data_IF_264393406367
#
_entry.id   IF_264393406367
#
_cell.length_a   1.000
_cell.length_b   1.000
_cell.length_c   1.000
_cell.angle_alpha   90.00
_cell.angle_beta   90.00
_cell.angle_gamma   90.00
#
_symmetry.space_group_name_H-M   'P 1'
#
loop_
_entity.id
_entity.type
_entity.pdbx_description
1 polymer ?
#
# COMPACT_ATOMS: atom_id res chain seq x y z
N UNK A 1 -6.63 10.73 35.65
CA UNK A 1 -5.65 9.24 35.54
C UNK A 1 -5.75 9.25 34.10
N UNK A 2 -4.99 10.19 33.01
CA UNK A 2 -4.69 9.61 31.50
C UNK A 2 -3.65 8.38 31.46
N UNK A 3 -3.55 7.73 30.45
CA UNK A 3 -2.70 7.21 29.50
C UNK A 3 -2.87 5.64 29.87
N UNK A 4 -2.76 4.93 29.20
CA UNK A 4 -2.60 2.98 29.29
C UNK A 4 -1.70 2.64 28.86
N UNK A 5 -1.90 0.86 28.98
CA UNK A 5 -1.09 -0.09 28.47
C UNK A 5 -1.56 -1.15 27.69
N UNK A 6 -1.42 -1.31 26.51
CA UNK A 6 -1.79 -1.97 25.50
C UNK A 6 -0.82 -3.66 25.03
N UNK A 7 -1.08 -4.44 25.77
CA UNK A 7 0.21 -5.91 25.47
C UNK A 7 -0.52 -5.91 24.04
N UNK A 8 0.55 -6.22 23.48
CA UNK A 8 0.76 -7.07 21.96
C UNK A 8 0.62 -7.77 21.41
N UNK A 9 -0.11 -8.31 20.24
CA UNK A 9 0.31 -9.92 19.87
C UNK A 9 1.57 -10.44 20.00
N UNK A 10 2.23 -9.64 19.60
CA UNK A 10 3.85 -10.20 19.69
C UNK A 10 4.75 -10.21 20.94
N UNK A 11 3.63 -9.53 21.61
CA UNK A 11 4.53 -9.23 23.11
C UNK A 11 5.50 -8.41 23.37
N UNK A 12 5.00 -7.45 22.53
CA UNK A 12 5.21 -6.03 22.89
C UNK A 12 4.52 -5.26 23.25
N UNK A 13 4.73 -4.31 25.05
CA UNK A 13 4.46 -3.27 25.32
C UNK A 13 3.70 -1.69 24.74
N UNK A 14 2.78 -1.47 24.27
CA UNK A 14 2.57 -0.02 23.67
C UNK A 14 1.49 1.09 25.07
N UNK A 15 2.68 1.99 25.09
CA UNK A 15 2.00 2.98 25.93
C UNK A 15 1.82 4.47 25.53
N UNK A 16 0.69 4.91 25.90
CA UNK A 16 0.25 6.14 25.84
C UNK A 16 0.50 6.55 27.00
N UNK A 17 1.12 7.39 27.06
CA UNK A 17 1.96 8.62 28.09
C UNK A 17 0.83 9.71 28.74
N UNK A 18 -0.89 9.49 28.83
CA UNK A 18 -1.17 10.71 28.93
C UNK A 18 -0.61 11.95 28.97
N UNK A 19 -1.01 12.95 29.87
CA UNK A 19 -0.54 13.89 29.89
C UNK A 19 0.75 14.05 29.56
N UNK A 20 1.65 13.41 28.97
CA UNK A 20 2.92 13.43 28.38
C UNK A 20 2.53 13.25 26.71
N UNK A 21 2.92 14.31 25.80
CA UNK A 21 2.79 14.34 24.12
C UNK A 21 3.27 12.60 23.70
N UNK A 22 3.87 11.53 24.87
CA UNK A 22 4.03 10.69 23.68
C UNK A 22 3.84 9.37 23.53
N UNK A 23 3.72 8.43 23.19
CA UNK A 23 3.65 7.41 22.75
C UNK A 23 4.27 6.25 22.13
N UNK A 24 4.53 5.24 23.27
CA UNK A 24 5.46 4.58 22.93
C UNK A 24 5.43 2.87 22.37
N UNK A 25 6.50 2.05 22.01
CA UNK A 25 6.28 0.59 21.65
C UNK A 25 7.60 0.29 22.41
N UNK A 26 7.36 -0.70 23.22
CA UNK A 26 8.73 -1.44 23.70
C UNK A 26 8.33 -3.16 23.43
N UNK A 27 9.97 -3.41 22.87
CA UNK A 27 10.27 -4.88 22.57
C UNK A 27 9.92 -5.97 23.94
N UNK A 28 9.21 -7.14 23.60
CA UNK A 28 8.95 -7.82 24.61
C UNK A 28 10.17 -7.87 25.67
N UNK A 29 11.38 -7.41 25.68
CA UNK A 29 12.51 -7.59 26.36
C UNK A 29 12.73 -6.28 27.16
N UNK A 30 12.29 -5.56 26.70
CA UNK A 30 12.34 -3.83 27.76
C UNK A 30 12.86 -3.16 26.69
N UNK A 31 12.78 -3.04 24.90
CA UNK A 31 13.75 -2.07 24.27
C UNK A 31 12.84 -1.01 23.77
N UNK A 32 13.02 0.16 23.57
CA UNK A 32 12.07 1.37 22.91
C UNK A 32 12.70 0.82 21.43
N UNK A 33 10.94 0.72 20.66
CA UNK A 33 11.48 0.63 19.24
C UNK A 33 10.52 1.22 18.36
N UNK A 34 9.70 1.85 19.21
CA UNK A 34 8.81 2.82 18.52
C UNK A 34 8.75 4.09 19.27
N UNK A 35 8.41 5.17 18.97
CA UNK A 35 8.08 6.74 19.84
C UNK A 35 8.13 7.44 18.87
N UNK A 36 6.38 8.25 19.31
CA UNK A 36 6.26 9.33 18.72
C UNK A 36 5.70 10.68 19.64
N UNK A 37 5.87 11.50 19.53
CA UNK A 37 5.37 12.73 20.25
C UNK A 37 4.27 13.68 19.03
N UNK A 38 3.12 13.72 19.89
CA UNK A 38 2.33 14.72 19.13
C UNK A 38 3.05 16.39 19.52
N UNK A 39 2.64 17.17 18.31
CA UNK A 39 3.67 18.44 18.20
C UNK A 39 2.62 19.16 19.47
N UNK A 40 3.61 20.35 20.31
CA UNK A 40 2.60 20.94 21.12
C UNK A 40 2.40 20.50 22.57
N UNK A 41 1.21 20.99 23.35
CA UNK A 41 0.63 20.48 24.36
C UNK A 41 -0.15 19.45 24.10
N UNK A 42 0.13 18.51 22.95
CA UNK A 42 -1.18 17.56 22.93
C UNK A 42 -1.28 16.89 24.01
N UNK A 43 -1.98 16.28 24.45
CA UNK A 43 -2.43 15.01 25.79
C UNK A 43 -3.25 14.29 24.74
N UNK A 44 -3.00 13.11 25.15
CA UNK A 44 -3.82 11.97 24.73
C UNK A 44 -4.58 11.28 25.98
N UNK A 45 -5.75 10.51 26.18
CA UNK A 45 -6.71 10.26 27.24
C UNK A 45 -6.33 8.42 27.23
N UNK A 46 -6.01 8.20 25.90
CA UNK A 46 -5.78 6.33 25.85
C UNK A 46 -4.61 6.80 24.51
N UNK A 47 -4.17 5.70 24.24
CA UNK A 47 -3.36 5.74 23.09
C UNK A 47 -3.44 4.12 22.44
N UNK A 48 -3.92 3.56 21.44
CA UNK A 48 -4.12 2.44 20.99
C UNK A 48 -3.33 1.65 19.50
N UNK A 49 -2.56 0.63 19.23
CA UNK A 49 -1.88 0.28 18.25
C UNK A 49 -2.65 -1.03 17.61
N UNK A 50 -3.31 -0.64 16.71
CA UNK A 50 -4.65 -1.63 16.40
C UNK A 50 -3.90 -2.37 15.14
N UNK A 51 -4.57 -3.63 14.27
CA UNK A 51 -4.55 -3.73 12.59
C UNK A 51 -5.60 -2.84 11.77
N UNK A 52 -4.72 -2.48 10.87
CA UNK A 52 -5.39 -1.41 9.72
C UNK A 52 -5.52 -2.08 8.88
N UNK A 53 -7.16 -2.35 7.79
CA UNK A 53 -7.14 -2.85 6.96
C UNK A 53 -8.06 -1.42 6.41
N UNK A 54 -7.59 -1.59 4.92
CA UNK A 54 -8.09 0.09 4.34
C UNK A 54 -8.42 -0.94 3.32
N UNK A 55 -9.79 -0.47 2.32
CA UNK A 55 -10.61 -0.86 0.97
C UNK A 55 -10.96 0.35 0.75
N UNK A 56 -9.51 1.02 -0.01
CA UNK A 56 -10.36 2.40 -0.61
C UNK A 56 -11.43 2.20 -1.23
N UNK A 57 -12.37 3.26 -2.18
CA UNK A 57 -13.51 3.09 -3.14
C UNK A 57 -13.01 3.53 -4.18
N UNK A 58 -11.91 4.43 -4.44
CA UNK A 58 -11.36 4.71 -5.61
C UNK A 58 -10.63 3.35 -6.36
N UNK A 59 -10.81 3.35 -7.43
CA UNK A 59 -9.83 2.37 -8.33
C UNK A 59 -8.03 2.62 -8.35
N UNK A 60 -8.20 1.59 -8.56
CA UNK A 60 -5.95 1.25 -8.67
C UNK A 60 -5.85 2.63 -9.44
N UNK A 61 -4.77 3.46 -9.12
CA UNK A 61 -3.87 4.19 -10.35
C UNK A 61 -2.76 3.65 -10.85
N UNK A 62 -2.64 4.19 -12.22
CA UNK A 62 -2.02 3.69 -13.17
C UNK A 62 -1.03 4.45 -13.80
N UNK A 63 0.42 4.77 -13.96
CA UNK A 63 0.69 5.27 -15.03
C UNK A 63 1.72 4.48 -16.00
N UNK A 64 2.05 4.82 -16.89
CA UNK A 64 2.98 3.85 -18.19
C UNK A 64 3.77 4.72 -18.73
N UNK A 65 5.01 4.62 -18.88
CA UNK A 65 5.90 5.13 -19.97
C UNK A 65 6.38 4.21 -20.79
N UNK A 66 6.86 4.74 -21.91
CA UNK A 66 7.45 3.63 -22.77
C UNK A 66 9.05 4.05 -22.50
N UNK A 67 9.52 2.51 -23.06
CA UNK A 67 10.94 2.13 -23.13
C UNK A 67 11.45 2.45 -24.45
N UNK A 68 12.91 1.99 -24.46
CA UNK A 68 13.13 1.03 -25.88
C UNK A 68 12.39 0.05 -26.33
N UNK A 69 12.26 -0.24 -27.83
CA UNK A 69 11.60 -0.99 -28.30
C UNK A 69 10.25 -0.92 -27.40
N UNK A 70 9.66 -2.19 -27.56
CA UNK A 70 8.51 -2.67 -27.20
C UNK A 70 8.12 -2.56 -25.55
N UNK A 71 9.24 -2.10 -25.36
CA UNK A 71 9.21 -2.14 -23.46
C UNK A 71 8.71 -0.69 -23.01
N UNK A 72 7.85 -1.15 -21.94
CA UNK A 72 6.95 -0.18 -21.21
C UNK A 72 6.98 -0.51 -19.69
N UNK A 73 7.27 0.35 -18.95
CA UNK A 73 7.00 0.76 -17.33
C UNK A 73 6.05 0.86 -17.09
N UNK A 74 5.24 0.04 -16.28
CA UNK A 74 4.10 0.87 -15.86
C UNK A 74 4.17 0.69 -14.08
N UNK A 75 3.76 1.85 -13.63
CA UNK A 75 3.64 2.24 -12.02
C UNK A 75 2.24 2.16 -11.38
N UNK A 76 1.95 1.02 -10.78
CA UNK A 76 1.16 0.82 -9.84
C UNK A 76 0.88 1.67 -8.70
N UNK A 77 0.17 1.88 -8.18
CA UNK A 77 -0.48 2.60 -6.51
C UNK A 77 -1.58 2.39 -6.53
N UNK A 78 -2.44 2.54 -4.81
CA UNK A 78 -3.54 2.29 -4.43
C UNK A 78 -3.42 3.03 -2.90
N UNK A 79 -3.79 4.30 -2.96
CA UNK A 79 -3.45 4.57 -1.73
C UNK A 79 -4.64 4.25 -0.69
N UNK A 80 -3.96 3.78 0.35
CA UNK A 80 -5.07 3.83 1.66
C UNK A 80 -5.59 1.89 1.25
N UNK A 81 -4.78 1.36 0.18
CA UNK A 81 -5.63 -0.13 0.40
C UNK A 81 -4.12 -1.06 0.85
N UNK A 82 -4.80 -1.80 1.76
CA UNK A 82 -3.54 -3.05 2.87
C UNK A 82 -3.84 -3.92 1.63
N UNK A 83 -4.78 -4.42 1.41
CA UNK A 83 -4.67 -6.21 0.98
C UNK A 83 -4.44 -6.48 -0.47
N UNK A 84 -3.36 -5.57 -1.24
CA UNK A 84 -2.88 -5.71 -2.32
C UNK A 84 -1.73 -6.67 -2.10
N UNK A 85 -1.63 -7.56 -2.38
CA UNK A 85 -0.42 -8.82 -2.54
C UNK A 85 0.49 -8.76 -3.76
N UNK A 86 0.22 -8.68 -5.12
CA UNK A 86 0.61 -8.23 -6.10
C UNK A 86 -0.40 -7.14 -7.15
N UNK A 87 0.29 -6.84 -8.19
CA UNK A 87 -0.53 -6.37 -9.22
C UNK A 87 0.12 -7.52 -10.85
N UNK A 88 -1.53 -7.56 -11.71
CA UNK A 88 -1.07 -7.87 -12.38
C UNK A 88 -1.36 -7.01 -13.50
N UNK A 89 -0.46 -7.03 -14.68
CA UNK A 89 -0.58 -5.72 -15.85
C UNK A 89 -0.84 -6.46 -16.57
N UNK A 90 -1.77 -5.54 -17.47
CA UNK A 90 -2.86 -6.03 -18.66
C UNK A 90 -2.57 -4.82 -19.46
N UNK A 91 -2.61 -5.47 -20.83
CA UNK A 91 -2.49 -4.91 -22.43
C UNK A 91 -3.69 -4.95 -23.30
N UNK A 92 -4.12 -4.31 -24.12
CA UNK A 92 -4.24 -4.70 -25.56
C UNK A 92 -4.86 -3.40 -26.21
N UNK A 93 -5.71 -3.61 -27.05
CA UNK A 93 -5.87 -3.25 -28.36
C UNK A 93 -7.05 -1.59 -28.17
N UNK A 94 -7.81 -1.87 -27.05
CA UNK A 94 -8.65 -0.68 -26.43
C UNK A 94 -9.18 -1.36 -24.76
N UNK A 95 -9.99 -0.55 -24.22
CA UNK A 95 -9.49 -0.29 -22.92
C UNK A 95 -10.93 -1.46 -22.40
N UNK A 96 -11.65 -2.33 -23.12
CA UNK A 96 -12.43 -3.14 -23.30
C UNK A 96 -12.02 -4.67 -23.95
N UNK A 97 -10.79 -4.52 -24.47
CA UNK A 97 -9.99 -5.46 -24.80
C UNK A 97 -8.39 -5.82 -24.33
N UNK A 98 -8.22 -5.73 -23.34
CA UNK A 98 -6.96 -5.95 -22.17
C UNK A 98 -7.17 -7.02 -21.68
N UNK A 99 -5.86 -8.09 -22.09
CA UNK A 99 -5.09 -9.83 -21.35
C UNK A 99 -4.32 -9.50 -20.82
N UNK A 100 -4.57 -9.96 -19.92
CA UNK A 100 -2.87 -10.31 -18.99
C UNK A 100 -1.93 -10.81 -19.40
N UNK A 101 -0.36 -9.80 -19.37
CA UNK A 101 0.67 -9.79 -19.81
C UNK A 101 1.76 -9.79 -18.72
N UNK A 102 1.54 -9.54 -17.68
CA UNK A 102 2.63 -9.58 -16.42
C UNK A 102 2.00 -9.35 -15.29
N UNK A 103 3.02 -9.96 -14.61
CA UNK A 103 2.91 -9.36 -12.43
C UNK A 103 3.97 -8.99 -11.62
N UNK A 104 3.92 -8.91 -11.20
CA UNK A 104 4.57 -8.00 -9.86
C UNK A 104 4.56 -7.97 -8.63
N UNK A 105 5.09 -8.69 -7.81
CA UNK A 105 4.35 -8.49 -6.18
C UNK A 105 4.51 -6.85 -5.68
N UNK A 106 3.58 -6.68 -4.67
CA UNK A 106 3.56 -5.16 -4.21
C UNK A 106 4.60 -5.20 -3.26
N UNK A 107 5.10 -3.78 -3.53
CA UNK A 107 6.47 -3.75 -2.80
C UNK A 107 6.33 -2.00 -2.21
N UNK A 108 4.99 -1.87 -1.30
CA UNK A 108 4.45 -0.75 -0.67
C UNK A 108 3.76 0.33 -1.45
N UNK A 109 4.01 1.71 -1.47
CA UNK A 109 3.16 2.57 -1.98
C UNK A 109 3.02 2.55 -3.54
N UNK A 110 4.06 2.57 -4.32
CA UNK A 110 4.13 2.42 -5.60
C UNK A 110 5.17 1.04 -6.21
N UNK A 111 4.83 0.90 -7.07
CA UNK A 111 5.35 -0.71 -7.54
C UNK A 111 5.53 -0.19 -9.15
N UNK A 112 6.52 -0.26 -9.63
CA UNK A 112 7.33 -0.51 -11.09
C UNK A 112 7.08 -1.76 -11.84
N UNK A 113 6.64 -2.19 -12.58
CA UNK A 113 6.74 -3.13 -13.71
C UNK A 113 6.83 -2.88 -14.66
N UNK A 114 7.91 -3.89 -15.50
CA UNK A 114 8.40 -3.85 -16.90
C UNK A 114 7.86 -4.76 -18.00
N UNK A 115 7.11 -4.11 -18.32
CA UNK A 115 6.72 -5.60 -19.04
C UNK A 115 7.29 -5.02 -21.15
N UNK A 116 6.59 -6.28 -21.65
CA UNK A 116 6.78 -5.98 -23.27
C UNK A 116 6.24 -5.95 -24.29
N UNK A 117 5.60 -5.16 -25.19
CA UNK A 117 4.12 -5.12 -25.78
C UNK A 117 3.97 -3.47 -26.56
N UNK A 118 3.31 -3.88 -27.68
CA UNK A 118 3.39 -2.96 -28.34
C UNK A 118 1.74 -2.75 -29.03
N UNK A 119 1.17 -3.34 -27.43
CA UNK A 119 -0.52 -2.93 -27.05
C UNK A 119 -0.66 -1.30 -27.07
N UNK A 120 -1.83 -0.49 -27.67
CA UNK A 120 -2.02 0.92 -27.44
C UNK A 120 -2.30 1.06 -26.03
N UNK A 121 -3.13 -0.17 -25.26
CA UNK A 121 -3.54 0.51 -23.88
C UNK A 121 -2.94 -0.58 -22.73
N UNK A 122 -2.63 0.12 -21.67
CA UNK A 122 -1.90 -1.03 -20.35
C UNK A 122 -3.22 -0.72 -18.95
N UNK A 123 -3.11 -1.35 -18.48
CA UNK A 123 -3.98 -1.77 -17.28
C UNK A 123 -3.38 -2.36 -16.32
N UNK A 124 -3.93 -2.18 -14.81
CA UNK A 124 -3.09 -3.12 -13.60
C UNK A 124 -4.62 -3.37 -13.10
N UNK A 125 -4.33 -4.62 -12.43
CA UNK A 125 -5.29 -5.19 -11.32
C UNK A 125 -4.42 -5.46 -10.13
N UNK A 126 -5.11 -4.70 -8.91
CA UNK A 126 -4.37 -5.12 -7.66
C UNK A 126 -5.25 -6.90 -7.29
N UNK A 127 -4.40 -7.50 -6.47
CA UNK A 127 -4.96 -9.34 -6.68
C UNK A 127 -4.38 -9.17 -5.14
N UNK A 128 -5.01 -10.05 -4.36
CA UNK A 128 -5.08 -10.40 -2.79
C UNK A 128 -3.94 -11.67 -3.12
N UNK A 129 -3.61 -12.03 -1.75
CA UNK A 129 -2.83 -13.63 -1.60
C UNK A 129 -3.29 -14.65 -2.17
N UNK A 130 -5.00 -14.99 -2.22
CA UNK A 130 -5.08 -16.17 -3.13
C UNK A 130 -5.61 -15.56 -4.56
N UNK A 131 -4.63 -14.35 -5.07
CA UNK A 131 -5.07 -14.36 -6.62
C UNK A 131 -6.56 -13.55 -7.13
N UNK A 132 -7.10 -13.43 -5.96
CA UNK A 132 -8.51 -12.57 -6.12
C UNK A 132 -8.19 -11.46 -6.84
N UNK A 133 -9.20 -11.00 -7.56
CA UNK A 133 -8.74 -9.60 -8.07
C UNK A 133 -9.77 -8.47 -6.88
N UNK A 134 -9.15 -7.51 -6.81
CA UNK A 134 -9.39 -6.42 -5.28
C UNK A 134 -9.69 -5.29 -6.23
N UNK A 135 -9.35 -4.84 -7.53
CA UNK A 135 -9.79 -3.55 -8.01
C UNK A 135 -8.93 -4.05 -9.74
N UNK A 136 -9.59 -2.82 -10.55
CA UNK A 136 -8.43 -2.46 -11.62
C UNK A 136 -8.39 -1.19 -11.75
N UNK A 137 -7.37 -1.05 -12.49
CA UNK A 137 -7.54 0.69 -13.14
C UNK A 137 -8.39 1.08 -14.34
N UNK A 138 -8.29 1.91 -14.56
CA UNK A 138 -8.66 2.43 -15.82
C UNK A 138 -7.59 2.49 -16.78
N UNK A 139 -7.63 1.81 -18.24
CA UNK A 139 -7.04 1.69 -19.08
C UNK A 139 -5.85 3.18 -19.51
N UNK A 140 -4.68 3.03 -19.63
CA UNK A 140 -3.82 4.00 -19.63
C UNK A 140 -3.22 4.05 -21.10
N UNK A 141 -3.07 4.84 -21.97
CA UNK A 141 -1.96 4.92 -22.88
C UNK A 141 -0.22 5.28 -22.70
N UNK A 142 0.57 4.37 -22.61
CA UNK A 142 1.83 4.93 -22.11
C UNK A 142 2.50 6.07 -22.69
N UNK A 143 3.05 6.95 -21.65
CA UNK A 143 3.53 8.39 -22.12
C UNK A 143 4.99 7.86 -23.10
N UNK A 144 5.24 9.12 -23.64
CA UNK A 144 6.59 9.10 -24.31
C UNK A 144 7.94 9.24 -23.75
#
# INVERSE_FOLDING_TARGET
SQGNMQMLPNGNAFVGWGTEPFTSEYSKDGELIFDVQFSGETQSYRAFRLPWSGRPDEDPAVAAEKGKGDRVTVYASWNGATGVAAWQVLAGAGPGKLEPLGSGPWKGFETAITVSTDEPYVAVRAEDSSGRVLGTSEAVKPGS
#
